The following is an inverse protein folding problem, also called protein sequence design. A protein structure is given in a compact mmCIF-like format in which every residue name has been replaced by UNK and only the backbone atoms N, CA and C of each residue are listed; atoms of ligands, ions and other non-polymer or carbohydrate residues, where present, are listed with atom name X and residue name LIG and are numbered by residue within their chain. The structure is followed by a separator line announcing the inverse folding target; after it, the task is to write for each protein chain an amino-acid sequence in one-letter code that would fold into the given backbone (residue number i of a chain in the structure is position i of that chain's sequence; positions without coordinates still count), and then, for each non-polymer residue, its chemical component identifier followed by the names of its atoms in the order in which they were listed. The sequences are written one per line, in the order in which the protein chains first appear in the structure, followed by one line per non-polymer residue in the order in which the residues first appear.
data_IF_063113602047
#
_entry.id   IF_063113602047
#
_cell.length_a   1.000
_cell.length_b   1.000
_cell.length_c   1.000
_cell.angle_alpha   90.00
_cell.angle_beta   90.00
_cell.angle_gamma   90.00
#
_symmetry.space_group_name_H-M   'P 1'
#
loop_
_entity.id
_entity.type
_entity.pdbx_description
1 polymer ?
#
# COMPACT_ATOMS: atom_id res chain seq x y z
N UNK A 1 0.13 6.17 6.60
CA UNK A 1 -0.96 7.01 5.61
C UNK A 1 -1.65 7.86 6.19
N UNK A 2 -1.66 8.94 6.40
CA UNK A 2 -2.83 10.26 6.59
C UNK A 2 -3.93 9.97 5.88
N UNK A 3 -5.03 9.49 6.17
CA UNK A 3 -6.60 9.05 5.24
C UNK A 3 -7.69 9.22 6.71
N UNK A 4 -8.52 9.72 6.10
CA UNK A 4 -10.04 9.73 6.38
C UNK A 4 -11.00 9.16 5.85
N UNK A 5 -12.15 8.62 6.23
CA UNK A 5 -12.93 7.70 5.71
C UNK A 5 -14.45 8.71 6.52
N UNK A 6 -15.57 9.02 5.44
CA UNK A 6 -16.58 9.31 5.79
C UNK A 6 -17.18 7.60 6.37
N UNK A 7 -18.86 7.50 6.84
CA UNK A 7 -19.70 6.32 7.12
C UNK A 7 -19.86 5.74 6.30
N UNK A 8 -19.00 4.55 6.51
CA UNK A 8 -19.02 3.47 5.03
C UNK A 8 -18.02 3.36 4.24
N UNK A 9 -17.22 4.57 4.49
CA UNK A 9 -15.79 4.56 3.53
C UNK A 9 -14.74 3.69 3.87
N UNK A 10 -13.63 2.89 2.85
CA UNK A 10 -12.99 2.64 3.21
C UNK A 10 -11.50 3.28 1.94
N UNK A 11 -10.26 2.98 2.67
CA UNK A 11 -8.93 2.81 1.86
C UNK A 11 -8.33 1.33 1.65
N UNK A 12 -8.37 0.70 0.60
CA UNK A 12 -7.70 -0.16 0.72
C UNK A 12 -6.18 -0.18 -0.07
N UNK A 13 -5.48 -0.81 0.20
CA UNK A 13 -4.19 -0.48 -1.11
C UNK A 13 -3.31 -1.66 -1.65
N UNK A 14 -3.53 -1.67 -2.77
CA UNK A 14 -2.57 -3.24 -3.35
C UNK A 14 -1.15 -2.74 -3.83
N UNK A 15 -0.13 -4.08 -4.11
CA UNK A 15 0.95 -3.43 -4.16
C UNK A 15 0.77 -4.70 -5.48
N UNK A 16 1.64 -3.46 -6.58
CA UNK A 16 1.98 -3.90 -7.67
C UNK A 16 3.51 -3.64 -8.39
N UNK A 17 3.38 -5.07 -9.28
CA UNK A 17 4.91 -4.45 -10.27
C UNK A 17 4.95 -3.44 -11.53
N UNK A 18 5.73 -3.51 -12.06
CA UNK A 18 5.94 -2.57 -13.66
C UNK A 18 5.17 -2.80 -14.33
N UNK A 19 4.32 -4.15 -14.10
CA UNK A 19 3.24 -3.93 -15.01
C UNK A 19 1.81 -4.13 -14.77
N UNK A 20 1.99 -3.69 -13.27
CA UNK A 20 0.68 -3.35 -13.10
C UNK A 20 -0.21 -4.85 -12.41
N UNK A 21 0.95 -5.64 -12.24
CA UNK A 21 0.23 -7.56 -12.10
C UNK A 21 0.41 -7.10 -10.66
N UNK A 22 -0.79 -7.72 -9.91
CA UNK A 22 -0.94 -7.55 -8.25
C UNK A 22 -0.24 -8.53 -7.76
N UNK A 23 0.79 -8.37 -6.96
CA UNK A 23 1.23 -9.11 -6.04
C UNK A 23 1.12 -9.58 -4.86
N UNK A 24 1.22 -11.35 -5.03
CA UNK A 24 0.01 -12.03 -4.28
C UNK A 24 0.36 -11.65 -2.94
N UNK A 25 -1.05 -12.11 -1.94
CA UNK A 25 -0.61 -11.77 -0.50
C UNK A 25 -0.67 -10.22 -0.13
N UNK A 26 -0.21 -9.43 -1.13
CA UNK A 26 -0.55 -7.67 -1.12
C UNK A 26 -1.32 -7.40 -2.20
N UNK A 27 -2.62 -7.87 -1.98
CA UNK A 27 -3.34 -7.82 -3.21
C UNK A 27 -4.60 -7.28 -2.26
N UNK A 28 -5.65 -6.14 -2.98
CA UNK A 28 -7.08 -6.01 -2.40
C UNK A 28 -7.70 -6.62 -2.03
N UNK A 29 -7.62 -7.44 -2.21
CA UNK A 29 -8.70 -8.73 -1.18
C UNK A 29 -7.75 -8.98 0.15
N UNK A 30 -6.49 -8.95 -0.25
CA UNK A 30 -5.64 -9.24 1.22
C UNK A 30 -5.30 -8.08 1.84
N UNK A 31 -6.06 -6.69 1.57
CA UNK A 31 -5.80 -5.29 2.29
C UNK A 31 -6.45 -5.41 3.34
N UNK A 32 -5.96 -5.52 4.82
CA UNK A 32 -6.73 -5.20 5.88
C UNK A 32 -7.51 -3.38 5.60
N UNK A 33 -8.90 -3.22 5.70
CA UNK A 33 -9.63 -2.24 4.91
C UNK A 33 -9.52 -1.05 6.26
N UNK A 34 -8.96 0.31 5.84
CA UNK A 34 -8.91 1.27 6.70
C UNK A 34 -10.34 1.95 6.75
N UNK A 35 -11.26 2.43 7.57
CA UNK A 35 -12.28 2.72 7.91
C UNK A 35 -12.65 3.90 8.32
N UNK A 36 -11.39 4.73 9.29
CA UNK A 36 -10.96 5.25 10.41
C UNK A 36 -10.61 6.97 9.54
N UNK A 37 -10.42 7.45 10.76
CA UNK A 37 -9.74 8.67 10.54
C UNK A 37 -8.52 9.00 11.37
N UNK A 38 -6.78 9.01 10.82
CA UNK A 38 -5.62 8.86 11.50
C UNK A 38 -4.85 9.47 10.39
N UNK A 39 -4.30 10.58 11.09
CA UNK A 39 -2.78 11.01 10.46
C UNK A 39 -1.72 10.10 10.56
N UNK A 40 -1.40 9.15 10.80
CA UNK A 40 -0.80 8.11 11.00
C UNK A 40 -1.58 6.85 11.22
N UNK A 41 -1.52 5.85 9.82
CA UNK A 41 -2.41 4.62 9.58
C UNK A 41 -0.98 3.62 8.85
N UNK A 42 -0.73 2.58 9.87
CA UNK A 42 0.25 1.16 8.64
C UNK A 42 -0.87 0.25 8.08
N UNK A 43 -0.68 0.23 6.88
CA UNK A 43 -1.48 -0.52 5.73
C UNK A 43 -0.52 -2.13 6.19
N UNK A 44 -1.51 -2.87 6.13
CA UNK A 44 -1.72 -3.95 6.81
C UNK A 44 -2.20 -4.98 5.68
N UNK A 45 -1.67 -6.01 5.41
CA UNK A 45 -1.94 -7.48 4.30
C UNK A 45 -1.97 -8.41 4.92
N UNK A 46 -3.44 -8.94 6.01
CA UNK A 46 -3.88 -10.06 6.58
C UNK A 46 -2.84 -9.62 7.84
N UNK A 47 -2.72 -8.51 8.59
CA UNK A 47 -1.88 -7.74 9.62
C UNK A 47 -0.34 -7.82 9.48
N UNK A 48 0.16 -8.04 8.14
CA UNK A 48 1.30 -8.08 7.44
C UNK A 48 1.78 -6.58 6.95
N UNK A 49 2.59 -5.66 7.41
CA UNK A 49 2.79 -4.54 6.84
C UNK A 49 4.01 -4.96 5.87
N UNK A 50 4.87 -5.73 5.24
CA UNK A 50 5.74 -5.39 4.61
C UNK A 50 5.51 -5.63 2.87
N UNK A 51 6.30 -4.49 2.48
CA UNK A 51 6.39 -4.46 0.73
C UNK A 51 7.86 -5.45 0.44
N UNK A 52 7.46 -6.17 -0.20
CA UNK A 52 8.63 -7.08 -0.88
C UNK A 52 8.85 -5.99 -1.77
N UNK A 53 10.26 -5.67 -2.00
CA UNK A 53 10.76 -5.49 -2.99
C UNK A 53 11.87 -6.66 -3.59
N UNK A 54 12.06 -6.26 -4.96
CA UNK A 54 12.26 -7.44 -5.88
C UNK A 54 14.18 -7.02 -6.32
N UNK A 55 14.49 -8.53 -5.98
CA UNK A 55 16.59 -8.54 -5.74
C UNK A 55 17.26 -8.07 -6.61
N UNK A 56 16.09 -7.53 -7.77
CA UNK A 56 16.99 -7.16 -9.10
C UNK A 56 16.52 -6.30 -9.84
N UNK A 57 16.98 -5.21 -10.77
CA UNK A 57 16.59 -4.21 -11.12
C UNK A 57 15.94 -4.94 -12.44
N UNK A 58 15.06 -4.53 -12.75
CA UNK A 58 14.15 -4.82 -14.31
C UNK A 58 14.71 -4.18 -15.24
N UNK A 59 15.04 -4.97 -16.53
CA UNK A 59 15.90 -3.98 -17.61
C UNK A 59 15.66 -2.31 -17.95
N UNK A 60 14.10 -2.45 -17.72
CA UNK A 60 13.66 -1.12 -17.63
C UNK A 60 13.99 0.12 -16.84
N UNK A 61 14.28 -0.27 -15.63
CA UNK A 61 14.21 0.14 -14.07
C UNK A 61 15.56 0.09 -13.59
N UNK A 62 16.57 1.12 -13.16
CA UNK A 62 17.46 1.08 -12.38
C UNK A 62 17.38 0.68 -11.09
N UNK A 63 16.68 1.18 -10.43
CA UNK A 63 15.77 0.79 -9.22
C UNK A 63 15.02 0.03 -8.54
N UNK A 64 15.14 -0.89 -8.18
CA UNK A 64 13.76 -1.83 -8.03
C UNK A 64 12.47 -1.26 -7.19
N UNK A 65 11.26 -1.12 -7.96
CA UNK A 65 10.13 0.04 -7.48
C UNK A 65 9.04 -1.14 -7.17
N UNK A 66 8.05 -0.47 -6.26
CA UNK A 66 6.70 -1.04 -6.04
C UNK A 66 5.60 0.00 -6.36
N UNK A 67 4.69 0.13 -7.52
CA UNK A 67 3.73 0.54 -7.52
C UNK A 67 2.62 0.39 -6.00
N UNK A 68 2.12 1.38 -5.79
CA UNK A 68 0.95 1.48 -4.50
C UNK A 68 -0.15 2.11 -5.47
N UNK A 69 -1.39 0.94 -5.30
CA UNK A 69 -2.56 1.07 -5.96
C UNK A 69 -3.66 0.98 -4.51
N UNK A 70 -4.12 2.76 -4.24
CA UNK A 70 -5.31 3.05 -3.75
C UNK A 70 -6.44 3.11 -4.22
N UNK A 71 -7.49 2.45 -3.18
CA UNK A 71 -8.59 1.95 -3.62
C UNK A 71 -9.34 2.40 -2.76
N UNK A 72 -10.60 3.57 -3.09
CA UNK A 72 -10.92 4.60 -1.82
C UNK A 72 -12.15 4.42 -2.43
N UNK A 73 -13.48 4.68 -1.48
CA UNK A 73 -14.83 4.44 -1.45
C UNK A 73 -15.67 5.61 -0.53
N UNK A 74 -15.62 6.45 -0.54
CA UNK A 74 -16.00 8.29 0.62
C UNK A 74 -14.87 7.97 1.16
N UNK A 75 -13.95 8.24 0.65
CA UNK A 75 -12.66 8.62 1.58
C UNK A 75 -11.39 9.13 0.71
N UNK A 76 -10.58 9.64 1.88
CA UNK A 76 -9.57 10.99 1.40
C UNK A 76 -8.15 10.17 1.83
N UNK A 77 -6.88 10.56 1.01
CA UNK A 77 -5.39 9.89 1.78
C UNK A 77 -4.65 11.32 1.07
N UNK A 78 -4.63 12.02 2.67
CA UNK A 78 -3.64 13.08 2.47
C UNK A 78 -1.98 12.66 1.98
N UNK A 79 -1.60 11.75 2.08
CA UNK A 79 -0.33 11.47 2.53
C UNK A 79 -0.19 9.92 2.94
N UNK A 80 1.14 9.29 2.17
CA UNK A 80 1.49 8.20 2.54
C UNK A 80 3.46 8.38 2.69
N UNK A 81 4.13 7.21 2.93
CA UNK A 81 5.45 7.32 3.61
C UNK A 81 5.62 5.81 3.18
N UNK A 82 6.35 5.17 1.91
CA UNK A 82 6.91 4.24 2.67
C UNK A 82 8.04 3.90 3.23
N UNK A 83 7.91 2.81 4.29
CA UNK A 83 9.38 2.92 5.32
C UNK A 83 10.40 1.60 5.21
N UNK A 84 11.26 2.12 4.71
CA UNK A 84 12.26 0.67 4.64
C UNK A 84 12.50 0.48 6.00
N UNK A 85 12.43 -1.08 6.41
CA UNK A 85 12.54 -1.44 7.66
C UNK A 85 14.33 -1.26 8.22
N UNK A 86 15.00 -0.75 6.86
CA UNK A 86 16.56 -0.97 7.23
C UNK A 86 17.52 0.21 8.65
N UNK A 87 16.55 1.30 9.04
CA UNK A 87 16.85 1.93 9.66
C UNK A 87 15.89 1.92 11.40
N UNK A 88 16.58 1.36 12.40
CA UNK A 88 16.36 1.56 13.99
C UNK A 88 17.21 2.46 14.05
#
# INVERSE_FOLDING_TARGET
MNAACDPGGYVKVEVTDVNDAPMPGRTRDDCDAFTGDAVVHTVTWRGDPSVPMPDTPTPRFRTPYRKLRFILRAARVYGFRLHDGLHR
#
